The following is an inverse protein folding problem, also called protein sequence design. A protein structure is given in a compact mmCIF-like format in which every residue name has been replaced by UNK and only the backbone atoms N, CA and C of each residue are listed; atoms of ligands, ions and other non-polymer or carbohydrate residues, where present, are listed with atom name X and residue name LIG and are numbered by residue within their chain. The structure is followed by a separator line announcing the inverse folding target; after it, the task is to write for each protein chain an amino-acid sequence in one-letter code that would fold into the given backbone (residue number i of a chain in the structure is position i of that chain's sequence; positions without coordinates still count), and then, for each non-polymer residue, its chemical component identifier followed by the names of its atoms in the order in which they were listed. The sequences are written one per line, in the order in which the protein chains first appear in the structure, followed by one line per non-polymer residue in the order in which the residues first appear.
data_IF_608335971345
#
_entry.id   IF_608335971345
#
_cell.length_a   1.000
_cell.length_b   1.000
_cell.length_c   1.000
_cell.angle_alpha   90.00
_cell.angle_beta   90.00
_cell.angle_gamma   90.00
#
_symmetry.space_group_name_H-M   'P 1'
#
loop_
_entity.id
_entity.type
_entity.pdbx_description
1 polymer ?
#
# COMPACT_ATOMS: atom_id res chain seq x y z
N UNK A 1 -3.64 -5.32 28.02
CA UNK A 1 -4.71 -5.89 27.62
C UNK A 1 -4.56 -6.33 26.23
N UNK A 2 -5.04 -7.55 25.75
CA UNK A 2 -4.64 -7.55 23.98
C UNK A 2 -6.04 -7.56 23.45
N UNK A 3 -5.67 -6.67 22.38
CA UNK A 3 -6.51 -5.59 21.88
C UNK A 3 -6.73 -6.70 20.85
N UNK A 4 -8.08 -7.74 20.75
CA UNK A 4 -8.42 -8.96 19.74
C UNK A 4 -8.41 -8.29 17.99
N UNK A 5 -7.09 -8.44 17.62
CA UNK A 5 -7.13 -7.47 16.17
C UNK A 5 -7.77 -8.47 14.93
N UNK A 6 -8.24 -7.63 14.26
CA UNK A 6 -9.34 -7.92 13.50
C UNK A 6 -8.57 -8.55 12.51
N UNK A 7 -8.73 -10.18 12.32
CA UNK A 7 -8.42 -10.74 11.02
C UNK A 7 -9.49 -11.26 9.67
N UNK A 8 -9.43 -10.65 8.77
CA UNK A 8 -9.65 -11.27 7.09
C UNK A 8 -9.86 -12.66 7.05
N UNK A 9 -10.83 -13.02 6.28
CA UNK A 9 -10.28 -14.38 5.23
C UNK A 9 -9.04 -14.22 5.10
N UNK A 10 -8.16 -15.50 5.49
CA UNK A 10 -6.98 -15.21 4.98
C UNK A 10 -7.07 -15.93 3.11
N UNK A 11 -7.90 -17.07 3.56
CA UNK A 11 -8.29 -17.69 1.95
C UNK A 11 -8.99 -16.59 0.62
N UNK A 12 -9.16 -15.66 0.77
CA UNK A 12 -9.75 -14.77 0.14
C UNK A 12 -8.41 -14.00 -1.10
N UNK A 13 -8.68 -13.72 -2.28
CA UNK A 13 -8.06 -13.55 -3.46
C UNK A 13 -6.88 -12.64 -2.99
N UNK A 14 -5.63 -13.04 -2.79
CA UNK A 14 -5.11 -11.89 -2.46
C UNK A 14 -4.53 -11.64 -0.79
N UNK A 15 -5.32 -12.70 -0.18
CA UNK A 15 -5.11 -13.01 1.33
C UNK A 15 -3.43 -13.71 1.52
N UNK A 16 -3.29 -13.69 2.91
CA UNK A 16 -1.90 -14.53 3.12
C UNK A 16 -1.67 -16.32 2.50
N UNK A 17 -2.83 -16.29 2.75
CA UNK A 17 -3.00 -18.00 2.58
C UNK A 17 -3.20 -18.39 1.39
N UNK A 18 -3.98 -17.91 0.65
CA UNK A 18 -4.52 -17.38 -0.35
C UNK A 18 -2.90 -17.33 -1.28
N UNK A 19 -2.27 -16.40 -1.18
CA UNK A 19 -0.94 -16.45 -1.73
C UNK A 19 0.19 -17.41 -1.79
N UNK A 20 0.13 -17.56 -0.37
CA UNK A 20 0.89 -18.98 -0.07
C UNK A 20 0.62 -19.89 -0.81
N UNK A 21 -0.60 -20.51 -1.08
CA UNK A 21 -0.88 -21.39 -1.52
C UNK A 21 -0.78 -21.33 -3.34
N UNK A 22 -0.82 -20.05 -4.02
CA UNK A 22 -0.68 -20.07 -5.67
C UNK A 22 0.14 -19.64 -5.84
N UNK A 23 1.05 -19.09 -5.03
CA UNK A 23 2.34 -18.37 -5.21
C UNK A 23 1.85 -16.59 -6.04
N UNK A 24 0.41 -16.01 -5.87
CA UNK A 24 -0.24 -15.49 -5.98
C UNK A 24 -0.58 -15.13 -7.43
N UNK A 25 -0.70 -16.66 -8.00
CA UNK A 25 -1.67 -16.86 -9.51
C UNK A 25 -3.10 -17.03 -9.24
N UNK A 26 -3.38 -15.98 -10.16
CA UNK A 26 -4.76 -15.57 -10.66
C UNK A 26 -5.35 -16.75 -11.18
N UNK A 27 -6.27 -17.66 -10.84
CA UNK A 27 -7.13 -18.13 -11.64
C UNK A 27 -8.29 -17.35 -13.12
N UNK A 28 -8.53 -17.59 -14.32
CA UNK A 28 -9.31 -16.87 -15.37
C UNK A 28 -10.55 -16.42 -14.36
N UNK A 29 -11.39 -16.98 -13.48
CA UNK A 29 -12.39 -16.96 -13.10
C UNK A 29 -11.98 -15.40 -11.61
N UNK A 30 -11.11 -15.66 -11.25
CA UNK A 30 -10.31 -14.58 -10.03
C UNK A 30 -10.17 -13.24 -11.34
N UNK A 31 -9.45 -13.54 -12.06
CA UNK A 31 -8.65 -12.40 -13.26
C UNK A 31 -10.62 -11.40 -13.25
N UNK A 32 -11.36 -12.29 -13.91
CA UNK A 32 -12.60 -11.59 -14.57
C UNK A 32 -13.47 -11.24 -13.04
N UNK A 33 -13.50 -11.39 -12.18
CA UNK A 33 -13.63 -10.84 -11.04
C UNK A 33 -13.02 -9.51 -10.18
N UNK A 34 -12.11 -9.74 -10.56
CA UNK A 34 -11.10 -8.40 -10.45
C UNK A 34 -11.25 -7.07 -11.35
N UNK A 35 -11.57 -7.82 -12.55
CA UNK A 35 -11.24 -6.77 -13.79
C UNK A 35 -11.73 -5.42 -13.61
N UNK A 36 -13.54 -5.71 -13.02
CA UNK A 36 -14.82 -5.10 -12.80
C UNK A 36 -14.29 -3.88 -10.98
N UNK A 37 -13.58 -4.38 -10.33
CA UNK A 37 -12.56 -3.54 -9.26
C UNK A 37 -11.66 -2.97 -9.93
N UNK A 38 -10.71 -3.14 -10.77
CA UNK A 38 -9.58 -2.58 -11.95
C UNK A 38 -10.45 -1.14 -12.66
N UNK A 39 -11.19 -1.69 -13.11
CA UNK A 39 -12.21 -0.30 -13.95
C UNK A 39 -12.37 0.30 -12.85
N UNK A 40 -12.87 0.60 -12.11
CA UNK A 40 -13.74 1.13 -10.62
C UNK A 40 -12.71 2.13 -10.10
N UNK A 41 -11.08 1.73 -9.91
CA UNK A 41 -10.66 1.85 -9.26
C UNK A 41 -9.51 3.47 -10.47
N UNK A 42 -9.30 2.75 -11.84
CA UNK A 42 -9.32 3.52 -12.85
C UNK A 42 -9.88 4.91 -12.82
N UNK A 43 -11.39 4.35 -13.00
CA UNK A 43 -12.49 6.01 -13.13
C UNK A 43 -12.19 6.31 -11.22
N UNK A 44 -12.31 6.18 -10.47
CA UNK A 44 -11.90 6.98 -9.12
C UNK A 44 -10.45 7.73 -9.42
N UNK A 45 -9.66 6.80 -10.15
CA UNK A 45 -8.00 8.02 -10.44
C UNK A 45 -8.17 8.64 -11.26
N UNK A 46 -9.31 8.79 -12.63
CA UNK A 46 -9.56 9.73 -13.14
C UNK A 46 -10.39 11.13 -13.02
N UNK A 47 -11.19 10.65 -11.96
CA UNK A 47 -12.28 11.67 -11.24
C UNK A 47 -11.60 12.38 -10.54
N UNK A 48 -10.79 11.69 -9.35
CA UNK A 48 -9.61 12.77 -8.67
C UNK A 48 -8.78 13.85 -9.70
N UNK A 49 -8.38 12.96 -10.53
CA UNK A 49 -7.73 14.23 -10.98
C UNK A 49 -8.18 15.31 -12.00
N UNK A 50 -9.71 15.27 -12.00
CA UNK A 50 -10.97 16.44 -12.44
C UNK A 50 -11.18 17.63 -11.21
N UNK A 51 -10.98 16.69 -10.31
CA UNK A 51 -11.68 17.19 -9.14
C UNK A 51 -10.49 18.35 -8.44
N UNK A 52 -8.93 17.55 -8.64
CA UNK A 52 -8.26 18.32 -8.19
C UNK A 52 -7.60 19.87 -8.60
N UNK A 53 -8.35 20.05 -10.28
CA UNK A 53 -8.75 21.08 -10.66
C UNK A 53 -9.73 22.06 -10.02
N UNK A 54 -10.37 21.75 -8.91
CA UNK A 54 -11.49 22.36 -8.57
C UNK A 54 -10.74 23.14 -7.10
N UNK A 55 -9.79 22.42 -6.92
CA UNK A 55 -9.52 23.12 -5.39
C UNK A 55 -10.08 22.14 -4.42
N UNK A 56 -11.44 21.68 -4.64
CA UNK A 56 -12.29 21.07 -3.12
C UNK A 56 -11.73 20.13 -2.72
N UNK A 57 -11.52 20.00 -1.40
CA UNK A 57 -10.95 18.81 -0.47
C UNK A 57 -12.35 19.02 0.25
N UNK A 58 -12.45 17.79 0.89
CA UNK A 58 -13.15 16.91 1.92
C UNK A 58 -12.97 17.87 3.31
N UNK A 59 -14.17 18.64 4.34
CA UNK A 59 -14.39 19.27 5.59
C UNK A 59 -12.55 18.55 6.11
N UNK A 60 -12.97 17.56 6.57
CA UNK A 60 -12.34 16.28 7.23
C UNK A 60 -10.64 16.32 6.96
N UNK A 61 -11.03 16.67 5.55
CA UNK A 61 -9.26 16.52 5.44
C UNK A 61 -8.13 17.92 5.75
N UNK A 62 -9.31 18.84 5.69
CA UNK A 62 -8.62 20.82 5.63
C UNK A 62 -7.79 21.01 6.24
N UNK A 63 -7.90 20.05 7.71
CA UNK A 63 -7.16 20.73 8.58
C UNK A 63 -5.95 19.29 8.63
N UNK A 64 -5.63 18.64 8.03
CA UNK A 64 -4.59 17.45 8.17
C UNK A 64 -3.11 18.32 7.44
N UNK A 65 -2.28 17.76 8.10
CA UNK A 65 -0.69 18.27 8.23
C UNK A 65 0.12 17.43 8.70
N UNK A 66 1.27 17.30 8.13
CA UNK A 66 2.29 16.06 8.57
C UNK A 66 2.07 15.55 9.90
N UNK A 67 2.18 17.11 10.86
CA UNK A 67 2.65 16.41 12.69
C UNK A 67 1.57 15.62 13.06
N UNK A 68 0.21 15.74 12.19
CA UNK A 68 -0.78 14.76 12.99
C UNK A 68 -0.76 13.02 12.69
N UNK A 69 0.59 13.02 12.07
CA UNK A 69 1.10 11.21 11.32
C UNK A 69 2.28 11.01 12.18
N UNK A 70 2.72 10.72 13.42
CA UNK A 70 3.73 10.80 14.33
C UNK A 70 4.11 9.10 14.15
N UNK A 71 5.48 8.38 13.93
CA UNK A 71 5.29 7.22 13.95
C UNK A 71 5.78 6.63 15.44
N UNK A 72 5.13 5.35 15.67
CA UNK A 72 5.06 4.68 16.93
C UNK A 72 6.37 4.81 17.05
N UNK A 73 6.61 4.45 18.57
CA UNK A 73 8.00 4.48 18.97
C UNK A 73 8.55 3.35 20.00
N UNK A 74 7.51 2.34 19.54
CA UNK A 74 7.89 0.82 20.06
C UNK A 74 9.28 0.03 19.71
N UNK A 75 9.75 -0.65 20.50
CA UNK A 75 10.80 -1.73 19.63
C UNK A 75 10.72 -2.48 18.20
N UNK A 76 9.33 -2.72 18.10
CA UNK A 76 8.58 -3.36 16.56
C UNK A 76 8.57 -1.98 15.58
N UNK A 77 8.02 -1.00 15.79
CA UNK A 77 8.66 0.04 15.09
C UNK A 77 9.89 0.07 14.62
N UNK A 78 10.58 0.52 15.41
CA UNK A 78 12.29 0.33 15.57
C UNK A 78 12.51 -0.82 14.68
N UNK A 79 12.15 -1.97 14.86
CA UNK A 79 12.50 -3.22 14.05
C UNK A 79 12.32 -2.97 12.71
N UNK A 80 10.64 -2.08 12.44
CA UNK A 80 10.20 -2.18 11.03
C UNK A 80 11.07 -0.91 10.44
N UNK A 81 11.90 -0.24 11.17
CA UNK A 81 12.55 1.18 10.39
C UNK A 81 13.80 0.62 10.36
N UNK A 82 14.48 -0.28 10.50
CA UNK A 82 15.61 -1.05 10.13
C UNK A 82 15.54 -1.58 9.11
N UNK A 83 14.12 -2.53 9.37
CA UNK A 83 13.98 -3.47 7.58
C UNK A 83 13.77 -2.33 6.34
N UNK A 84 12.77 -1.60 6.66
CA UNK A 84 12.95 0.09 5.63
C UNK A 84 14.05 0.17 5.36
N UNK A 85 15.31 0.74 5.91
CA UNK A 85 16.29 1.01 5.34
C UNK A 85 17.10 0.37 4.68
N UNK A 86 16.94 -1.28 4.70
CA UNK A 86 17.70 -1.75 3.70
C UNK A 86 16.88 -2.12 2.48
N UNK A 87 16.05 -1.36 2.05
CA UNK A 87 15.40 -0.78 0.93
C UNK A 87 16.03 0.14 0.27
N UNK A 88 16.35 0.67 -0.86
CA UNK A 88 16.95 1.43 -2.06
C UNK A 88 15.81 3.09 -1.53
N UNK A 89 16.88 3.87 -1.42
CA UNK A 89 16.20 5.48 -1.28
C UNK A 89 14.89 5.72 -1.56
N UNK A 90 14.25 5.51 -2.85
CA UNK A 90 13.31 5.63 -3.69
C UNK A 90 12.11 5.14 -3.09
N UNK A 91 12.37 3.45 -2.66
CA UNK A 91 11.38 2.49 -2.17
C UNK A 91 10.76 2.96 -0.56
N UNK A 92 12.14 3.59 0.12
CA UNK A 92 12.21 3.68 1.35
C UNK A 92 11.10 4.73 1.27
N UNK A 93 11.14 5.74 1.02
CA UNK A 93 10.20 6.97 0.45
C UNK A 93 8.92 7.03 0.21
N UNK A 94 8.97 5.98 -0.73
CA UNK A 94 7.43 5.91 -0.95
C UNK A 94 7.07 4.93 -0.01
N UNK A 95 7.57 4.33 0.67
CA UNK A 95 6.90 2.89 2.05
C UNK A 95 6.31 4.16 3.09
N UNK A 96 7.26 5.15 3.51
CA UNK A 96 6.60 6.03 4.42
C UNK A 96 5.67 7.36 3.64
N UNK A 97 5.63 7.44 2.61
CA UNK A 97 4.70 8.79 1.77
C UNK A 97 3.31 7.24 2.01
N UNK A 98 2.82 6.45 1.75
CA UNK A 98 2.56 5.22 1.63
C UNK A 98 1.59 5.29 3.49
N UNK A 99 2.50 5.22 4.35
CA UNK A 99 1.60 5.34 5.60
C UNK A 99 1.33 6.48 5.80
N UNK A 100 1.66 7.95 5.50
CA UNK A 100 0.74 9.37 5.49
C UNK A 100 0.09 9.21 4.72
N UNK A 101 0.55 8.87 3.25
CA UNK A 101 -1.42 9.03 2.83
C UNK A 101 -2.14 8.02 3.05
N UNK A 102 -2.14 6.96 3.76
CA UNK A 102 -2.80 5.90 3.68
C UNK A 102 -3.65 6.45 4.96
N UNK A 103 -2.89 6.86 6.31
CA UNK A 103 -3.54 7.10 7.35
C UNK A 103 -4.70 8.47 7.03
N UNK A 104 -3.94 9.65 6.47
CA UNK A 104 -4.89 10.65 6.34
C UNK A 104 -6.01 10.32 5.27
N UNK A 105 -5.99 9.38 4.10
CA UNK A 105 -7.38 9.00 3.58
C UNK A 105 -8.18 7.92 4.47
N UNK A 106 -7.58 7.20 5.79
CA UNK A 106 -8.49 6.97 6.61
C UNK A 106 -9.68 7.93 7.45
N UNK A 107 -8.53 9.05 7.78
CA UNK A 107 -9.27 10.46 8.59
C UNK A 107 -10.51 10.76 7.57
N UNK A 108 -10.00 10.82 6.41
CA UNK A 108 -10.97 11.09 5.61
C UNK A 108 -12.22 10.62 5.13
N UNK A 109 -12.40 9.02 5.34
CA UNK A 109 -13.44 7.74 5.20
C UNK A 109 -13.72 7.80 6.61
N UNK A 110 -13.43 8.35 7.80
CA UNK A 110 -13.60 8.46 9.24
C UNK A 110 -13.65 6.87 9.66
N UNK A 111 -12.41 6.27 9.32
CA UNK A 111 -11.99 4.88 9.66
C UNK A 111 -10.88 4.50 10.43
N UNK A 112 -9.80 5.83 10.43
CA UNK A 112 -8.79 5.74 11.34
C UNK A 112 -8.62 4.96 12.70
N UNK A 113 -9.90 4.84 13.49
CA UNK A 113 -9.38 4.33 14.23
C UNK A 113 -9.71 2.87 14.50
N UNK A 114 -9.93 2.04 13.08
CA UNK A 114 -9.61 0.83 12.94
C UNK A 114 -8.64 0.73 12.40
N UNK A 115 -7.53 1.65 12.16
CA UNK A 115 -6.28 0.75 12.12
C UNK A 115 -5.24 1.14 13.31
N UNK A 116 -4.90 0.24 14.00
CA UNK A 116 -3.69 -0.11 14.61
C UNK A 116 -2.65 0.65 14.12
N UNK A 117 -1.91 1.55 15.30
CA UNK A 117 -0.86 2.47 14.66
C UNK A 117 0.19 1.75 14.02
N UNK A 118 0.75 0.69 14.92
CA UNK A 118 1.99 -0.20 14.66
C UNK A 118 1.44 -1.00 13.80
N UNK A 119 0.72 -2.22 13.54
CA UNK A 119 0.46 -2.83 12.50
C UNK A 119 0.40 -2.23 11.17
N UNK A 120 -0.51 -1.03 11.06
CA UNK A 120 -0.80 -0.16 9.33
C UNK A 120 0.82 0.39 9.36
N UNK A 121 1.95 0.96 10.26
CA UNK A 121 3.01 1.75 10.40
C UNK A 121 4.22 0.56 9.52
N UNK A 122 4.00 -0.72 10.19
CA UNK A 122 4.63 -1.57 10.05
C UNK A 122 4.18 -2.14 8.37
N UNK A 123 3.07 -2.78 8.32
CA UNK A 123 2.23 -2.72 6.58
C UNK A 123 3.19 -1.77 5.80
N UNK A 124 2.63 -0.86 6.10
CA UNK A 124 2.99 0.29 5.39
C UNK A 124 4.38 0.51 5.03
N UNK A 125 5.43 0.57 5.82
CA UNK A 125 6.89 0.69 5.46
C UNK A 125 7.25 -0.36 4.68
N UNK A 126 6.67 -1.62 4.65
CA UNK A 126 7.19 -3.17 4.46
C UNK A 126 6.63 -3.51 3.43
N UNK A 127 5.94 -3.20 2.84
CA UNK A 127 4.46 -3.92 2.31
C UNK A 127 5.44 -4.15 0.22
N UNK A 128 6.45 -3.39 -0.15
CA UNK A 128 7.12 -3.55 -1.00
C UNK A 128 8.29 -3.78 -0.83
N UNK A 129 9.34 -4.33 0.20
CA UNK A 129 10.30 -4.50 0.75
C UNK A 129 11.00 -6.04 -0.27
N UNK A 130 9.66 -6.73 -0.26
CA UNK A 130 10.17 -7.92 -1.43
C UNK A 130 10.48 -7.48 -2.72
N UNK A 131 9.63 -6.70 -3.47
CA UNK A 131 10.04 -6.26 -5.05
C UNK A 131 11.01 -5.89 -5.68
N UNK A 132 12.12 -5.99 -5.03
CA UNK A 132 13.63 -5.52 -5.62
C UNK A 132 14.03 -7.28 -5.84
N UNK A 133 13.64 -8.35 -5.30
CA UNK A 133 14.47 -9.51 -5.66
C UNK A 133 13.10 -10.15 -5.95
N UNK A 134 13.44 -10.74 -7.45
CA UNK A 134 12.75 -11.53 -8.48
C UNK A 134 12.90 -12.94 -8.34
N UNK A 135 11.64 -14.02 -7.71
CA UNK A 135 11.54 -15.06 -7.46
C UNK A 135 10.91 -15.74 -8.74
N UNK A 136 10.86 -16.47 -9.42
CA UNK A 136 10.06 -17.18 -10.78
C UNK A 136 8.78 -17.87 -9.56
N UNK A 137 7.52 -17.36 -10.48
CA UNK A 137 6.24 -18.03 -9.70
C UNK A 137 5.96 -17.41 -7.97
N UNK A 138 6.89 -16.64 -7.76
CA UNK A 138 6.74 -16.27 -6.09
C UNK A 138 6.31 -14.47 -6.41
N UNK A 139 5.01 -14.60 -6.07
CA UNK A 139 4.45 -12.77 -5.66
C UNK A 139 5.30 -12.42 -4.51
N UNK A 140 6.17 -11.23 -5.01
CA UNK A 140 6.55 -10.09 -4.17
C UNK A 140 6.58 -10.05 -2.88
N UNK A 141 4.75 -10.34 -2.34
CA UNK A 141 4.04 -9.34 -1.24
C UNK A 141 4.35 -10.56 -0.22
N UNK A 142 4.49 -11.82 -0.56
CA UNK A 142 5.45 -13.17 0.20
C UNK A 142 6.85 -12.52 0.78
N UNK A 143 8.09 -12.00 0.31
CA UNK A 143 9.03 -11.71 0.81
C UNK A 143 8.86 -10.46 1.33
N UNK A 144 7.97 -9.77 1.46
CA UNK A 144 7.85 -8.39 2.27
C UNK A 144 7.06 -8.69 3.60
N UNK A 145 5.63 -9.57 3.16
CA UNK A 145 5.10 -10.43 4.33
C UNK A 145 6.53 -10.96 5.40
N UNK A 146 7.28 -11.93 4.82
CA UNK A 146 8.02 -12.76 5.84
C UNK A 146 9.35 -11.54 6.35
N UNK A 147 9.53 -10.59 5.74
CA UNK A 147 10.32 -10.06 6.59
C UNK A 147 9.43 -9.07 7.32
N UNK A 148 8.31 -8.39 7.36
CA UNK A 148 7.79 -8.13 8.64
C UNK A 148 7.11 -9.18 9.80
N UNK A 149 7.11 -10.51 9.64
CA UNK A 149 7.09 -11.79 10.44
C UNK A 149 8.16 -11.29 11.13
N UNK A 150 9.74 -11.29 10.66
CA UNK A 150 10.81 -11.34 11.60
C UNK A 150 10.96 -10.62 12.51
N UNK A 151 10.57 -9.13 11.80
CA UNK A 151 9.97 -7.94 13.13
C UNK A 151 9.33 -8.10 13.57
N UNK A 152 8.38 -8.88 13.77
CA UNK A 152 7.40 -9.18 14.46
C UNK A 152 7.71 -10.21 15.69
N UNK A 153 8.65 -10.82 15.26
CA UNK A 153 9.15 -11.89 16.26
C UNK A 153 10.03 -11.55 17.11
N UNK A 154 11.06 -10.40 16.25
CA UNK A 154 12.03 -9.97 17.21
C UNK A 154 11.67 -9.30 17.91
N UNK A 155 10.27 -8.82 17.81
CA UNK A 155 9.95 -7.55 19.13
C UNK A 155 8.83 -8.38 20.00
N UNK A 156 8.69 -9.53 19.84
CA UNK A 156 7.81 -10.45 20.43
C UNK A 156 6.02 -10.28 20.63
N UNK A 157 5.77 -9.22 19.00
CA UNK A 157 4.45 -9.40 18.96
C UNK A 157 3.72 -10.67 19.10
N UNK A 158 2.47 -10.95 19.28
CA UNK A 158 1.59 -12.06 19.08
C UNK A 158 1.14 -12.49 17.70
N UNK A 159 0.79 -13.51 17.80
CA UNK A 159 1.03 -14.25 16.35
C UNK A 159 -0.10 -13.46 15.22
N UNK A 160 -1.23 -13.25 16.05
CA UNK A 160 -2.48 -13.05 15.41
C UNK A 160 -1.88 -11.48 14.70
N UNK A 161 -1.13 -10.46 15.52
CA UNK A 161 -1.36 -9.45 15.19
C UNK A 161 0.01 -9.36 13.93
N UNK A 162 1.11 -10.08 14.01
CA UNK A 162 1.84 -10.72 12.96
C UNK A 162 1.00 -11.39 11.46
N UNK A 163 0.16 -11.97 11.50
CA UNK A 163 -0.70 -12.61 10.77
C UNK A 163 -1.22 -11.61 10.00
N UNK A 164 -1.71 -10.66 11.06
CA UNK A 164 -2.48 -9.30 10.62
C UNK A 164 -1.79 -8.30 9.28
N UNK A 165 -0.94 -8.01 9.94
CA UNK A 165 0.75 -7.06 9.56
C UNK A 165 0.78 -8.01 8.05
N UNK A 166 0.91 -9.61 7.85
CA UNK A 166 1.38 -10.21 6.92
C UNK A 166 0.26 -10.49 5.95
N UNK A 167 -0.94 -10.10 6.18
CA UNK A 167 -2.29 -10.10 5.62
C UNK A 167 -2.34 -8.88 4.81
N UNK A 168 -2.51 -8.03 5.42
CA UNK A 168 -2.54 -6.64 4.70
C UNK A 168 -1.12 -6.03 3.86
N UNK A 169 0.07 -6.44 4.30
CA UNK A 169 0.90 -6.66 2.64
C UNK A 169 0.62 -7.51 1.96
N UNK A 170 0.01 -8.66 1.94
CA UNK A 170 0.03 -9.47 0.62
C UNK A 170 -1.41 -8.64 0.33
N UNK A 171 -2.60 -8.52 0.84
CA UNK A 171 -3.93 -8.28 0.42
C UNK A 171 -3.81 -7.16 -0.56
N UNK A 172 -2.32 -6.16 -0.09
CA UNK A 172 -2.84 -4.33 -1.05
C UNK A 172 -2.60 -4.60 -2.16
N UNK A 173 -2.35 -5.33 -3.04
CA UNK A 173 -2.08 -6.05 -4.21
C UNK A 173 -3.09 -5.96 -5.34
N UNK A 174 -4.38 -6.42 -4.37
CA UNK A 174 -5.20 -6.99 -5.14
C UNK A 174 -6.11 -6.13 -5.33
N UNK A 175 -6.82 -5.66 -6.34
CA UNK A 175 -7.74 -4.46 -6.67
C UNK A 175 -9.01 -4.39 -6.11
N UNK A 176 -9.65 -3.34 -5.73
CA UNK A 176 -11.16 -3.59 -4.96
C UNK A 176 -10.87 -3.82 -3.97
N UNK A 177 -10.38 -3.54 -2.95
CA UNK A 177 -10.13 -3.60 -1.48
C UNK A 177 -11.20 -2.90 -0.71
N UNK A 178 -11.94 -3.36 -0.09
CA UNK A 178 -12.63 -2.83 0.83
C UNK A 178 -12.73 -3.01 2.49
N UNK A 179 -12.53 -2.20 3.11
CA UNK A 179 -12.74 -2.04 4.42
C UNK A 179 -13.76 -3.50 5.30
N UNK A 180 -14.48 -3.42 4.60
CA UNK A 180 -16.13 -4.63 5.21
C UNK A 180 -15.48 -6.16 4.60
N UNK A 181 -14.58 -6.25 3.81
CA UNK A 181 -14.41 -7.60 3.40
C UNK A 181 -13.15 -8.13 3.73
N UNK A 182 -11.96 -6.89 3.61
CA UNK A 182 -10.31 -7.34 3.63
C UNK A 182 -9.45 -6.73 5.09
N UNK A 183 -10.32 -6.07 5.95
CA UNK A 183 -10.13 -4.85 6.59
C UNK A 183 -8.96 -3.70 6.21
N UNK A 184 -9.40 -3.07 7.46
CA UNK A 184 -9.14 -1.72 7.46
C UNK A 184 -7.76 -1.29 6.88
N UNK A 185 -6.27 -2.51 7.29
CA UNK A 185 -5.02 -2.14 7.30
C UNK A 185 -4.61 -2.38 5.57
N UNK A 186 -4.74 -3.16 4.97
CA UNK A 186 -4.97 -3.56 3.96
C UNK A 186 -5.18 -2.82 2.61
N UNK A 187 -6.19 -2.34 3.02
CA UNK A 187 -7.30 -1.41 2.54
C UNK A 187 -6.25 0.07 2.46
N UNK A 188 -6.00 0.34 3.23
CA UNK A 188 -4.92 2.00 3.65
C UNK A 188 -3.53 1.86 3.05
N UNK A 189 -3.01 0.29 3.07
CA UNK A 189 -1.76 0.40 2.27
C UNK A 189 -2.18 0.18 1.16
N UNK A 190 -2.87 -0.31 0.61
CA UNK A 190 -2.99 -0.01 -0.70
C UNK A 190 -3.52 1.65 -1.39
N UNK A 191 -4.09 2.02 -0.83
CA UNK A 191 -4.92 3.01 -1.42
C UNK A 191 -3.59 4.59 -1.10
N UNK A 192 -2.97 4.10 0.12
CA UNK A 192 -1.76 4.96 0.27
C UNK A 192 -0.62 4.81 -0.95
N UNK A 193 -0.47 3.99 -1.26
CA UNK A 193 0.57 3.66 -2.72
C UNK A 193 0.21 4.00 -3.46
N UNK A 194 -1.16 3.46 -3.91
CA UNK A 194 -1.93 3.96 -5.19
C UNK A 194 -1.94 5.63 -5.04
N UNK A 195 -2.29 5.99 -4.31
CA UNK A 195 -1.95 7.94 -4.09
C UNK A 195 -0.56 8.08 -4.55
N UNK A 196 0.93 7.84 -3.81
CA UNK A 196 1.84 8.07 -4.15
C UNK A 196 2.26 7.87 -5.62
N UNK A 197 2.41 6.47 -5.93
CA UNK A 197 2.33 6.32 -7.02
C UNK A 197 1.39 6.66 -8.55
N UNK A 198 -0.09 6.60 -8.32
CA UNK A 198 -0.52 7.13 -9.29
C UNK A 198 -1.35 8.16 -9.25
N UNK A 199 -1.43 9.04 -7.80
CA UNK A 199 -2.06 10.39 -7.85
C UNK A 199 -3.35 9.72 -7.46
N UNK A 200 -3.94 8.74 -7.28
CA UNK A 200 -5.28 7.79 -7.17
C UNK A 200 -6.09 8.62 -5.82
N UNK A 201 -6.97 9.42 -5.95
CA UNK A 201 -7.72 10.10 -4.38
C UNK A 201 -6.54 11.12 -4.17
N UNK A 202 -5.59 11.48 -4.58
CA UNK A 202 -4.96 12.93 -4.58
C UNK A 202 -5.95 14.31 -4.14
N UNK A 203 -7.04 14.33 -4.97
CA UNK A 203 -7.71 15.53 -4.41
C UNK A 203 -8.56 15.53 -3.48
N UNK A 204 -8.53 14.26 -2.49
CA UNK A 204 -9.25 14.03 -1.37
C UNK A 204 -7.83 14.47 0.11
N UNK A 205 -7.04 14.81 -0.58
CA UNK A 205 -6.10 15.67 0.31
C UNK A 205 -5.44 16.85 0.34
N UNK A 206 -5.42 17.95 1.56
CA UNK A 206 -4.29 18.73 1.06
C UNK A 206 -3.34 19.08 0.47
N UNK A 207 -2.92 19.92 -1.01
CA UNK A 207 -2.22 20.15 -1.73
C UNK A 207 -0.51 19.96 -0.62
N UNK A 208 -0.82 20.98 0.32
CA UNK A 208 -0.30 21.22 1.67
C UNK A 208 0.66 20.04 2.25
N UNK A 209 -0.27 19.13 2.75
CA UNK A 209 -0.05 17.79 3.39
C UNK A 209 0.38 17.15 2.40
N UNK A 210 0.94 16.97 0.78
CA UNK A 210 1.10 16.63 0.40
C UNK A 210 2.56 16.49 0.39
N UNK A 211 2.57 17.87 0.26
CA UNK A 211 4.01 18.81 -0.12
C UNK A 211 4.67 18.72 1.06
N UNK A 212 4.32 18.69 1.94
CA UNK A 212 5.07 17.99 3.30
C UNK A 212 5.42 16.81 3.50
N UNK A 213 4.74 16.21 3.11
CA UNK A 213 5.23 14.56 3.16
C UNK A 213 6.25 14.35 1.98
N UNK A 214 6.06 15.09 0.66
CA UNK A 214 7.23 14.85 -0.25
C UNK A 214 8.63 15.57 0.11
N UNK A 215 8.54 16.91 0.86
CA UNK A 215 9.66 17.07 1.66
C UNK A 215 10.23 16.23 2.45
N UNK A 216 9.55 15.73 3.76
CA UNK A 216 10.34 14.64 4.54
C UNK A 216 10.67 13.58 3.93
N UNK A 217 9.94 13.10 2.31
CA UNK A 217 10.58 11.67 2.25
C UNK A 217 10.24 12.17 0.94
N UNK A 218 11.65 12.46 -0.05
CA UNK A 218 12.04 12.71 -1.15
C UNK A 218 11.19 11.59 -2.52
N UNK A 219 10.77 12.96 -2.85
CA UNK A 219 9.41 11.86 -3.76
C UNK A 219 10.15 11.43 -5.25
N UNK A 220 11.40 12.30 -5.68
CA UNK A 220 12.07 11.83 -6.77
C UNK A 220 11.70 11.70 -8.02
N UNK A 221 11.44 10.78 -8.54
CA UNK A 221 10.76 10.12 -9.61
C UNK A 221 11.21 8.54 -9.49
N UNK A 222 9.94 8.45 -8.30
CA UNK A 222 10.26 6.32 -7.60
C UNK A 222 9.42 5.95 -8.63
N UNK A 223 8.82 6.10 -9.94
CA UNK A 223 8.37 5.83 -10.72
C UNK A 223 9.48 5.04 -12.10
N UNK A 224 10.63 5.69 -11.84
CA UNK A 224 12.12 4.97 -12.55
C UNK A 224 12.57 4.06 -12.36
N UNK A 225 12.61 3.60 -10.88
CA UNK A 225 12.72 2.36 -10.20
C UNK A 225 11.62 1.43 -10.35
N UNK A 226 10.44 1.70 -9.49
CA UNK A 226 9.41 0.92 -9.69
C UNK A 226 8.38 0.39 -10.66
N UNK A 227 8.72 1.12 -11.99
CA UNK A 227 8.13 0.46 -13.30
C UNK A 227 9.07 -0.44 -14.02
N UNK A 228 10.38 -0.65 -13.86
CA UNK A 228 11.06 -1.85 -13.96
C UNK A 228 11.12 -2.81 -13.37
N UNK A 229 11.13 -2.96 -11.46
CA UNK A 229 10.56 -3.70 -10.69
C UNK A 229 9.65 -4.29 -10.90
N UNK A 230 8.19 -3.24 -11.03
CA UNK A 230 6.87 -3.73 -11.94
C UNK A 230 6.98 -4.97 -12.66
N UNK A 231 8.23 -4.40 -14.31
CA UNK A 231 8.03 -5.27 -15.43
C UNK A 231 8.47 -6.52 -14.82
N UNK A 232 10.02 -6.75 -14.42
CA UNK A 232 10.30 -7.73 -13.47
C UNK A 232 9.73 -8.90 -12.98
N UNK A 233 9.03 -8.57 -12.07
CA UNK A 233 8.24 -8.86 -11.32
C UNK A 233 7.08 -9.65 -12.42
N UNK A 234 6.75 -8.79 -13.09
CA UNK A 234 5.24 -9.71 -14.24
C UNK A 234 6.10 -10.81 -14.95
N UNK A 235 7.02 -10.28 -15.31
CA UNK A 235 7.55 -11.64 -15.89
C UNK A 235 8.36 -13.03 -15.56
N UNK A 236 8.55 -12.80 -13.79
CA UNK A 236 8.31 -14.09 -13.40
C UNK A 236 7.06 -15.14 -12.88
N UNK A 237 6.07 -13.73 -12.80
CA UNK A 237 5.20 -13.93 -12.41
C UNK A 237 3.67 -14.06 -13.43
N UNK A 238 3.54 -14.46 -14.81
CA UNK A 238 2.87 -13.79 -15.52
C UNK A 238 1.67 -13.68 -15.71
N UNK A 239 1.07 -15.02 -14.62
CA UNK A 239 -0.21 -15.26 -14.25
C UNK A 239 -0.71 -14.28 -12.75
N UNK A 240 0.16 -13.85 -12.15
CA UNK A 240 0.40 -13.19 -10.65
C UNK A 240 -0.58 -12.20 -10.77
N UNK A 241 -1.00 -11.67 -9.59
CA UNK A 241 -1.60 -10.27 -9.39
C UNK A 241 -1.03 -8.70 -9.35
N UNK A 242 0.72 -8.81 -10.00
CA UNK A 242 0.95 -7.63 -10.23
C UNK A 242 1.15 -7.58 -11.71
N UNK A 243 1.02 -8.55 -12.74
CA UNK A 243 0.46 -8.81 -13.94
C UNK A 243 -0.32 -8.43 -14.68
N UNK A 244 -1.92 -8.98 -13.45
CA UNK A 244 -2.86 -8.38 -13.91
C UNK A 244 -3.19 -7.17 -13.78
N UNK A 245 -2.70 -6.96 -12.51
CA UNK A 245 -2.75 -5.12 -12.28
C UNK A 245 -2.24 -4.10 -13.47
N UNK A 246 -1.04 -4.29 -14.17
CA UNK A 246 -0.34 -4.04 -15.20
C UNK A 246 -0.81 -3.90 -16.58
N UNK A 247 -1.51 -5.21 -16.87
CA UNK A 247 -2.75 -5.36 -17.63
C UNK A 247 -3.66 -4.13 -17.27
N UNK A 248 -4.38 -3.83 -16.32
CA UNK A 248 -5.06 -3.16 -15.83
C UNK A 248 -4.53 -1.99 -15.92
N UNK A 249 -3.53 -1.59 -16.28
CA UNK A 249 -2.92 -0.03 -16.39
C UNK A 249 -2.36 0.75 -14.92
N UNK A 250 -1.85 -0.46 -14.19
CA UNK A 250 -0.70 0.16 -12.94
C UNK A 250 0.07 1.30 -13.56
N UNK A 251 0.69 0.61 -14.24
CA UNK A 251 2.22 1.30 -15.11
C UNK A 251 1.85 2.41 -15.39
N UNK A 252 1.28 2.58 -16.48
CA UNK A 252 0.36 3.86 -17.10
C UNK A 252 0.04 5.08 -16.06
N UNK A 253 -1.23 4.27 -15.01
CA UNK A 253 -1.00 5.61 -14.03
C UNK A 253 0.06 5.98 -13.17
N UNK A 254 1.26 5.41 -13.23
CA UNK A 254 2.35 5.73 -12.64
C UNK A 254 2.70 6.78 -13.36
N UNK A 255 3.12 6.68 -14.74
CA UNK A 255 3.51 7.24 -15.73
C UNK A 255 3.17 8.70 -15.96
N UNK A 256 1.95 9.05 -16.34
CA UNK A 256 1.14 9.94 -15.88
C UNK A 256 0.70 10.25 -14.38
N UNK A 257 1.22 10.20 -13.36
CA UNK A 257 0.55 10.67 -11.74
C UNK A 257 1.01 12.28 -11.91
N UNK A 258 0.42 12.83 -11.57
CA UNK A 258 -0.10 13.96 -11.05
C UNK A 258 0.68 14.63 -10.46
N UNK A 259 1.11 13.81 -9.30
CA UNK A 259 1.54 14.08 -8.20
C UNK A 259 3.21 14.51 -8.79
N UNK A 260 3.65 13.81 -9.79
CA UNK A 260 4.78 14.51 -10.74
C UNK A 260 5.65 15.87 -10.51
N UNK A 261 4.25 16.53 -10.16
CA UNK A 261 4.36 17.99 -9.99
C UNK A 261 4.49 18.77 -8.58
N UNK A 262 4.02 17.69 -7.48
CA UNK A 262 4.18 18.29 -6.23
C UNK A 262 5.58 17.72 -5.57
N UNK A 263 6.68 18.39 -6.09
CA UNK A 263 8.40 18.30 -5.56
C UNK A 263 8.00 19.24 -4.32
N UNK A 264 9.15 19.05 -3.87
CA UNK A 264 9.73 19.35 -2.58
C UNK A 264 9.47 21.13 -3.37
#
# INVERSE_FOLDING_TARGET
MATSVFLPDLHRVGGLRWTQSTGGALTPAEERRLLGAAARGLATTLTARLWMRTGRIPDTAAHLTLTDFRPPDSAFAASVQEACAEQAPAWQAHSYRTWIFGRALAVVDGVDHDLDPELFYASALLHDHGIANVVPGEDFTLRSAERARRCAEHAGLPGDASTAVQDAITVHLTPGLTVARDGALGTYVQRGALLDLAGARAGDLPRALRRQAAAAHERGDVCKDEIPAVNAQCHATPRGRIAFARRCGLTLGMRWSPLRNDVA
#
